data_IF_621836302261
#
_entry.id   IF_621836302261
#
_cell.length_a   1.000
_cell.length_b   1.000
_cell.length_c   1.000
_cell.angle_alpha   90.00
_cell.angle_beta   90.00
_cell.angle_gamma   90.00
#
_symmetry.space_group_name_H-M   'P 1'
#
loop_
_entity.id
_entity.type
_entity.pdbx_description
1 polymer ?
#
# COMPACT_ATOMS: atom_id res chain seq x y z
N UNK A 1 10.22 9.99 -12.60
CA UNK A 1 9.93 10.32 -11.40
C UNK A 1 10.91 9.14 -10.18
N UNK A 2 11.42 9.66 -9.32
CA UNK A 2 12.29 8.66 -8.26
C UNK A 2 11.65 8.38 -7.14
N UNK A 3 10.78 7.22 -7.31
CA UNK A 3 9.64 6.59 -6.16
C UNK A 3 10.22 6.03 -5.05
N UNK A 4 11.45 5.17 -5.18
CA UNK A 4 12.48 4.82 -4.09
C UNK A 4 13.03 5.94 -2.74
N UNK A 5 13.13 7.43 -4.22
CA UNK A 5 14.05 7.89 -3.23
C UNK A 5 12.68 9.08 -2.31
N UNK A 6 11.62 8.81 -2.73
CA UNK A 6 10.47 9.54 -1.61
C UNK A 6 10.02 8.45 -0.67
N UNK A 7 9.98 7.52 -0.82
CA UNK A 7 9.83 6.45 0.27
C UNK A 7 10.97 6.37 1.07
N UNK A 8 12.24 6.26 1.34
CA UNK A 8 13.16 6.63 1.58
C UNK A 8 12.89 7.66 2.56
N UNK A 9 12.92 8.64 1.94
CA UNK A 9 12.30 10.01 2.55
C UNK A 9 11.30 9.99 3.48
N UNK A 10 10.48 9.82 3.37
CA UNK A 10 9.04 9.42 4.10
C UNK A 10 9.32 8.75 5.49
N UNK A 11 9.88 7.16 5.05
CA UNK A 11 10.44 6.51 5.74
C UNK A 11 11.24 7.09 7.06
N UNK A 12 12.40 8.23 6.96
CA UNK A 12 13.17 9.04 7.32
C UNK A 12 12.37 9.88 8.13
N UNK A 13 11.70 10.49 7.42
CA UNK A 13 10.96 11.72 8.41
C UNK A 13 9.93 10.91 8.96
N UNK A 14 9.19 10.17 9.17
CA UNK A 14 8.50 8.78 9.84
C UNK A 14 9.39 8.77 11.15
N UNK A 15 10.59 8.56 11.47
CA UNK A 15 11.30 8.41 12.60
C UNK A 15 12.02 9.88 13.15
N UNK A 16 12.32 10.76 12.53
CA UNK A 16 12.55 12.10 12.66
C UNK A 16 11.79 12.46 13.67
N UNK A 17 10.11 12.49 12.97
CA UNK A 17 8.60 12.62 13.55
C UNK A 17 8.64 12.17 15.00
N UNK A 18 8.82 11.25 15.22
CA UNK A 18 8.32 10.38 16.58
C UNK A 18 9.49 10.86 17.58
N UNK A 19 11.39 10.86 17.19
CA UNK A 19 12.27 11.24 17.93
C UNK A 19 11.67 12.48 18.43
N UNK A 20 10.81 13.94 17.21
CA UNK A 20 10.60 14.93 18.44
C UNK A 20 9.47 15.24 19.02
N UNK A 21 9.15 14.06 19.08
CA UNK A 21 7.35 13.77 19.92
C UNK A 21 6.12 14.16 19.24
N UNK A 22 6.51 14.19 17.90
CA UNK A 22 5.13 14.37 16.73
C UNK A 22 4.72 13.19 16.11
N UNK A 23 4.31 13.05 14.86
CA UNK A 23 4.03 11.99 14.34
C UNK A 23 3.89 12.59 12.58
N UNK A 24 4.36 11.37 11.92
CA UNK A 24 4.14 11.51 10.37
C UNK A 24 4.34 10.07 9.80
N UNK A 25 2.95 10.21 9.13
CA UNK A 25 2.95 8.28 8.57
C UNK A 25 1.84 8.74 7.23
N UNK A 26 2.62 7.95 6.22
CA UNK A 26 1.81 7.88 5.18
C UNK A 26 0.68 6.89 5.42
N UNK A 27 -0.15 6.90 4.27
CA UNK A 27 -1.48 5.75 4.54
C UNK A 27 -1.26 4.87 3.35
N UNK A 28 -2.25 3.57 3.87
CA UNK A 28 -1.90 2.46 2.14
C UNK A 28 -2.68 2.85 0.99
N UNK A 29 -1.93 3.54 -0.08
CA UNK A 29 -2.87 3.87 -1.27
C UNK A 29 -2.76 2.93 -2.18
N UNK A 30 -3.52 2.65 -3.46
CA UNK A 30 -3.67 1.98 -4.59
C UNK A 30 -1.93 1.95 -5.13
N UNK A 31 -1.33 2.89 -4.89
CA UNK A 31 0.27 2.98 -5.80
C UNK A 31 1.42 2.00 -4.41
N UNK A 32 1.07 2.22 -3.32
CA UNK A 32 1.44 0.92 -2.57
C UNK A 32 0.82 -0.65 -2.69
N UNK A 33 0.43 -0.61 -2.71
CA UNK A 33 -0.54 -2.05 -3.11
C UNK A 33 -0.19 -2.52 -4.67
N UNK A 34 -0.24 -1.74 -5.51
CA UNK A 34 0.47 -2.34 -7.07
C UNK A 34 1.98 -2.42 -7.07
N UNK A 35 2.79 -1.82 -6.37
CA UNK A 35 4.47 -1.81 -5.95
C UNK A 35 4.62 -3.39 -5.55
N UNK A 36 3.82 -3.10 -3.83
CA UNK A 36 3.83 -4.84 -3.09
C UNK A 36 3.63 -5.50 -4.18
N UNK A 37 2.76 -5.84 -4.60
CA UNK A 37 2.20 -6.92 -5.99
C UNK A 37 2.89 -6.96 -7.02
N UNK A 38 3.44 -5.99 -7.44
CA UNK A 38 4.36 -6.47 -8.50
C UNK A 38 5.50 -7.16 -8.18
N UNK A 39 5.96 -6.62 -7.08
CA UNK A 39 7.69 -7.39 -6.43
C UNK A 39 7.33 -8.97 -5.95
N UNK A 40 6.02 -8.81 -5.40
CA UNK A 40 5.59 -10.20 -4.70
C UNK A 40 5.28 -11.40 -5.45
N UNK A 41 4.12 -11.14 -6.61
CA UNK A 41 3.40 -11.76 -7.09
C UNK A 41 4.06 -11.64 -8.88
N UNK A 42 4.98 -10.67 -9.25
CA UNK A 42 5.19 -10.48 -10.57
C UNK A 42 4.68 -10.69 -11.66
N UNK A 43 4.11 -11.51 -12.63
CA UNK A 43 4.17 -12.14 -13.63
C UNK A 43 2.55 -13.60 -13.24
N UNK A 44 2.80 -13.17 -12.05
CA UNK A 44 0.99 -14.20 -12.19
C UNK A 44 -0.34 -13.69 -12.31
N UNK A 45 -0.81 -14.01 -12.98
CA UNK A 45 -2.01 -13.58 -13.25
C UNK A 45 -3.08 -13.48 -11.89
N UNK A 46 -4.12 -12.72 -12.72
CA UNK A 46 -5.11 -12.48 -11.19
C UNK A 46 -6.53 -11.95 -12.10
N UNK A 47 -7.30 -12.32 -11.79
CA UNK A 47 -8.45 -11.89 -12.29
C UNK A 47 -9.28 -11.05 -11.49
N UNK A 48 -9.27 -9.87 -13.04
CA UNK A 48 -9.58 -8.29 -12.78
C UNK A 48 -11.25 -8.22 -13.26
N UNK A 49 -11.73 -7.11 -13.15
CA UNK A 49 -12.99 -7.40 -13.75
C UNK A 49 -13.11 -6.65 -15.24
N UNK A 50 -12.00 -6.82 -16.23
CA UNK A 50 -11.56 -6.81 -17.21
C UNK A 50 -11.03 -8.12 -17.81
N UNK A 51 -11.27 -8.86 -17.11
CA UNK A 51 -10.44 -10.25 -17.57
C UNK A 51 -8.46 -10.11 -16.70
N UNK A 52 -7.96 -10.87 -17.07
CA UNK A 52 -6.83 -11.69 -16.72
C UNK A 52 -5.93 -9.91 -16.75
N UNK A 53 -5.33 -9.93 -15.55
CA UNK A 53 -4.43 -8.51 -15.18
C UNK A 53 -2.95 -9.52 -14.70
N UNK A 54 -2.32 -8.60 -13.90
CA UNK A 54 -0.83 -8.76 -13.61
C UNK A 54 -0.42 -7.52 -12.99
N UNK A 55 -0.07 -7.49 -11.20
CA UNK A 55 0.09 -6.51 -10.80
C UNK A 55 1.65 -5.74 -11.30
N UNK A 56 2.54 -6.13 -11.65
CA UNK A 56 3.64 -5.51 -12.28
C UNK A 56 2.92 -4.74 -14.19
N UNK A 57 2.20 -5.08 -14.59
CA UNK A 57 0.96 -4.50 -15.73
C UNK A 57 0.54 -3.16 -15.49
N UNK A 58 -0.13 -3.27 -14.49
CA UNK A 58 -1.05 -2.13 -13.50
C UNK A 58 -0.26 -1.31 -12.90
N UNK A 59 0.94 -2.07 -12.62
CA UNK A 59 2.16 -0.48 -11.92
C UNK A 59 2.55 0.12 -12.88
N UNK A 60 3.17 0.02 -14.02
CA UNK A 60 3.76 0.79 -15.07
C UNK A 60 2.62 1.19 -15.51
N UNK A 61 0.83 0.46 -16.17
CA UNK A 61 0.05 1.53 -16.55
C UNK A 61 0.03 2.60 -15.23
N UNK A 62 -0.05 2.81 -14.28
CA UNK A 62 -0.38 3.69 -13.31
C UNK A 62 1.03 4.63 -12.97
N UNK A 63 1.55 4.55 -13.89
CA UNK A 63 3.04 5.49 -14.18
C UNK A 63 4.42 4.86 -13.31
N UNK A 64 4.14 3.50 -12.93
CA UNK A 64 5.48 3.17 -11.46
C UNK A 64 6.53 2.69 -13.02
N UNK A 65 7.95 3.53 -12.46
CA UNK A 65 9.20 2.95 -13.25
C UNK A 65 9.55 1.65 -13.19
N UNK A 66 10.81 1.13 -14.15
CA UNK A 66 11.14 0.09 -14.12
C UNK A 66 12.33 0.28 -13.19
N UNK A 67 12.93 1.48 -12.97
CA UNK A 67 14.25 1.61 -11.89
C UNK A 67 13.59 1.96 -10.34
N UNK A 68 12.26 1.83 -10.16
CA UNK A 68 11.66 1.84 -8.75
C UNK A 68 11.90 0.47 -7.90
N UNK A 69 11.44 -0.35 -8.96
CA UNK A 69 11.61 -1.65 -9.30
C UNK A 69 13.27 -2.49 -8.70
N UNK A 70 14.42 -1.75 -9.76
CA UNK A 70 15.40 -2.43 -9.46
C UNK A 70 16.56 -1.77 -8.17
N UNK A 71 15.54 -0.84 -7.69
CA UNK A 71 16.12 -0.57 -6.44
C UNK A 71 15.20 -0.92 -5.09
N UNK A 72 13.84 -1.53 -5.12
CA UNK A 72 12.93 -1.85 -4.64
C UNK A 72 13.75 -2.80 -3.88
N UNK A 73 13.31 -2.82 -2.28
CA UNK A 73 13.83 -3.81 -0.86
C UNK A 73 13.14 -4.07 -0.04
N UNK A 74 13.35 -5.83 0.80
CA UNK A 74 12.52 -6.15 1.58
C UNK A 74 11.90 -5.06 2.53
N UNK A 75 13.36 -3.80 2.91
CA UNK A 75 12.62 -2.87 3.65
C UNK A 75 11.64 -1.86 3.87
N UNK A 76 11.41 -1.67 2.61
CA UNK A 76 10.22 -0.54 2.00
C UNK A 76 9.17 -1.72 2.11
N UNK A 77 9.02 -2.18 1.46
CA UNK A 77 8.07 -3.30 1.66
C UNK A 77 7.18 -3.90 2.84
N UNK A 78 8.22 -3.96 3.83
CA UNK A 78 7.52 -4.37 5.33
C UNK A 78 7.18 -3.33 5.82
N UNK A 79 8.15 -1.82 5.29
CA UNK A 79 7.35 -0.90 5.91
C UNK A 79 6.22 -0.41 5.47
N UNK A 80 5.69 -0.30 4.00
CA UNK A 80 4.28 -0.35 3.39
C UNK A 80 3.60 -1.18 3.77
N UNK A 81 4.33 -2.31 3.90
CA UNK A 81 2.33 -3.65 4.11
C UNK A 81 2.22 -3.02 5.97
N UNK A 82 3.05 -2.27 6.55
CA UNK A 82 2.16 -1.85 7.65
C UNK A 82 1.92 -0.25 8.16
N UNK A 83 1.34 0.07 6.58
CA UNK A 83 0.56 1.07 6.64
C UNK A 83 -0.92 0.97 7.15
N UNK A 84 -1.45 2.11 7.69
CA UNK A 84 -2.75 1.66 7.93
C UNK A 84 -3.39 2.45 6.04
N UNK A 85 -5.04 1.76 6.35
CA UNK A 85 -5.46 2.02 4.69
C UNK A 85 -6.43 3.62 5.37
N UNK A 86 -6.89 3.76 7.00
CA UNK A 86 -7.85 4.40 7.22
C UNK A 86 -6.91 5.19 8.70
N UNK A 87 -7.09 6.13 8.88
CA UNK A 87 -6.51 6.65 10.07
C UNK A 87 -7.73 8.18 10.52
N UNK A 88 -8.08 8.11 11.99
CA UNK A 88 -9.05 9.21 12.37
C UNK A 88 -7.61 9.98 13.27
N UNK A 89 -7.63 11.31 12.86
CA UNK A 89 -7.05 12.79 13.67
C UNK A 89 -7.77 13.84 12.91
N UNK A 90 -8.50 14.00 15.24
CA UNK A 90 -8.58 15.24 15.31
C UNK A 90 -10.27 15.51 14.71
N UNK A 91 -10.90 14.07 14.82
CA UNK A 91 -12.41 13.86 13.96
C UNK A 91 -12.39 14.15 12.77
N UNK A 92 -11.09 14.07 11.65
CA UNK A 92 -11.16 13.42 10.69
C UNK A 92 -10.92 12.73 10.28
N UNK A 93 -11.35 11.77 9.24
CA UNK A 93 -11.12 10.39 8.69
C UNK A 93 -10.11 10.69 7.21
N UNK A 94 -9.37 10.04 7.23
CA UNK A 94 -8.35 10.51 6.54
C UNK A 94 -8.08 8.94 5.75
N UNK A 95 -7.71 8.61 3.98
CA UNK A 95 -8.07 7.80 3.66
C UNK A 95 -7.26 8.44 1.99
N UNK A 96 -7.13 7.08 1.47
CA UNK A 96 -6.74 7.50 0.22
C UNK A 96 -8.06 7.57 -1.07
N UNK A 97 -9.07 7.24 -0.71
CA UNK A 97 -9.84 7.19 -1.59
C UNK A 97 -11.12 7.65 -1.18
N UNK A 98 -12.64 8.28 -1.48
CA UNK A 98 -12.97 8.80 -0.99
C UNK A 98 -14.43 7.92 -1.50
N UNK A 99 -14.50 6.32 -0.67
CA UNK A 99 -15.17 5.21 -1.06
C UNK A 99 -15.37 4.74 -0.10
N UNK A 100 -16.96 4.33 0.17
CA UNK A 100 -17.37 3.56 1.02
C UNK A 100 -17.02 1.82 0.91
N UNK A 101 -15.87 1.38 -0.37
CA UNK A 101 -15.36 0.32 -0.14
C UNK A 101 -15.25 -0.28 1.24
N UNK A 102 -14.23 0.85 1.37
CA UNK A 102 -13.25 0.10 2.82
C UNK A 102 -14.77 -0.51 4.08
N UNK A 103 -15.82 0.10 4.13
CA UNK A 103 -17.10 -0.69 4.70
C UNK A 103 -16.46 -2.60 4.46
N UNK A 104 -16.13 -2.81 3.37
CA UNK A 104 -16.00 -4.24 3.48
C UNK A 104 -15.13 -4.80 3.74
N UNK A 105 -14.26 -4.04 4.70
CA UNK A 105 -12.96 -4.88 5.38
C UNK A 105 -13.37 -5.02 6.75
N UNK A 106 -14.46 -3.57 7.03
CA UNK A 106 -14.90 -3.65 8.81
C UNK A 106 -15.28 -2.69 8.99
N UNK A 107 -16.34 -2.66 10.23
CA UNK A 107 -17.17 -1.78 10.74
C UNK A 107 -16.15 -0.36 11.82
N UNK A 108 -14.88 -0.79 12.04
CA UNK A 108 -14.72 0.15 12.90
C UNK A 108 -13.11 0.68 12.01
N UNK A 109 -12.10 1.31 12.51
CA UNK A 109 -11.14 1.87 11.92
C UNK A 109 -10.19 0.66 11.82
N UNK A 110 -9.74 -0.01 13.63
CA UNK A 110 -9.33 -1.04 13.93
C UNK A 110 -9.48 -2.44 13.02
N UNK A 111 -10.73 -2.61 12.92
CA UNK A 111 -11.68 -3.60 12.37
C UNK A 111 -10.83 -3.67 10.27
N UNK A 112 -10.93 -2.51 10.18
CA UNK A 112 -10.90 -2.22 8.56
C UNK A 112 -8.64 -2.24 8.50
N UNK A 113 -8.29 -1.40 9.59
CA UNK A 113 -6.83 -1.89 9.21
C UNK A 113 -6.41 -3.26 9.29
N UNK A 114 -7.10 -4.11 10.54
CA UNK A 114 -6.88 -5.47 10.91
C UNK A 114 -6.94 -6.78 9.86
N UNK A 115 -8.11 -6.42 8.43
CA UNK A 115 -8.27 -7.05 7.66
C UNK A 115 -7.26 -6.90 6.68
N UNK A 116 -6.78 -5.91 6.11
CA UNK A 116 -6.09 -5.26 5.58
C UNK A 116 -4.73 -5.54 5.23
N UNK A 117 -4.35 -5.43 6.57
CA UNK A 117 -2.91 -6.30 7.29
C UNK A 117 -2.70 -7.74 7.00
N UNK A 118 -4.13 -8.34 7.60
CA UNK A 118 -3.99 -9.67 7.12
C UNK A 118 -4.21 -10.57 5.75
N UNK A 119 -4.91 -9.40 4.69
CA UNK A 119 -4.93 -10.30 3.40
C UNK A 119 -3.48 -9.70 2.77
N UNK A 120 -2.93 -8.86 3.14
CA UNK A 120 -0.98 -8.40 2.72
C UNK A 120 -0.24 -9.58 3.46
N UNK A 121 -0.65 -10.30 4.79
CA UNK A 121 0.31 -11.23 5.21
C UNK A 121 0.29 -12.75 4.60
N UNK A 122 -1.32 -12.79 4.15
CA UNK A 122 -1.35 -14.09 3.29
C UNK A 122 -0.62 -14.77 1.98
N UNK A 123 -0.18 -13.47 1.67
CA UNK A 123 0.44 -13.66 0.17
C UNK A 123 -0.46 -14.31 -0.62
N UNK A 124 -1.20 -14.15 -0.53
CA UNK A 124 -2.26 -14.60 -1.73
C UNK A 124 -2.63 -13.10 -2.89
N UNK A 125 -2.79 -13.85 -4.19
CA UNK A 125 -2.57 -12.63 -5.39
C UNK A 125 -4.06 -11.98 -5.76
N UNK A 126 -4.89 -13.45 -5.88
CA UNK A 126 -5.95 -12.82 -5.99
C UNK A 126 -6.47 -11.81 -4.81
N UNK A 127 -6.96 -12.37 -3.33
CA UNK A 127 -7.14 -11.53 -2.20
C UNK A 127 -6.38 -10.12 -2.59
N UNK A 128 -5.09 -10.05 -2.63
CA UNK A 128 -4.04 -8.96 -2.91
C UNK A 128 -4.97 -8.34 -4.08
N UNK A 129 -5.41 -8.21 -4.85
CA UNK A 129 -5.55 -7.49 -6.21
C UNK A 129 -6.90 -7.03 -6.01
N UNK A 130 -7.82 -7.56 -5.14
CA UNK A 130 -9.20 -7.45 -4.79
C UNK A 130 -9.46 -6.29 -3.79
N UNK A 131 -8.08 -5.39 -2.90
CA UNK A 131 -8.23 -4.58 -1.68
C UNK A 131 -7.90 -3.48 -2.56
#
# INVERSE_FOLDING_TARGET
PDGIGVIDLVMRLSAEAAAAGGYCKALMGNHELLLIGAKRFSDTPVNSGAGTATFQAAWLLNGGQKSDMDRLQDVHLQWMSRLDAVVEEDGHLLMHSDTTAYLDYGSTIEDVNDTVHAILTRNDADECWDL
#
